data_IF_094485997107
#
_entry.id   IF_094485997107
#
_cell.length_a   1.000
_cell.length_b   1.000
_cell.length_c   1.000
_cell.angle_alpha   90.00
_cell.angle_beta   90.00
_cell.angle_gamma   90.00
#
_symmetry.space_group_name_H-M   'P 1'
#
loop_
_entity.id
_entity.type
_entity.pdbx_description
1 polymer ?
#
# COMPACT_ATOMS: atom_id res chain seq x y z
N UNK A 1 4.54 3.33 10.09
CA UNK A 1 3.95 3.13 8.92
C UNK A 1 2.71 4.25 8.86
N UNK A 2 2.15 5.33 7.46
CA UNK A 2 1.24 5.81 8.04
C UNK A 2 0.20 5.12 7.19
N UNK A 3 -0.89 5.11 7.63
CA UNK A 3 -2.08 4.53 6.49
C UNK A 3 -3.76 5.75 6.85
N UNK A 4 -3.52 6.41 5.86
CA UNK A 4 -5.17 7.28 5.73
C UNK A 4 -5.74 7.13 4.80
N UNK A 5 -7.46 7.03 4.89
CA UNK A 5 -8.34 6.78 4.14
C UNK A 5 -8.20 5.63 3.17
N UNK A 6 -7.67 4.26 4.03
CA UNK A 6 -7.51 3.46 3.08
C UNK A 6 -8.87 2.09 3.22
N UNK A 7 -8.39 1.55 2.20
CA UNK A 7 -9.47 0.03 2.36
C UNK A 7 -8.59 -1.03 2.07
N UNK A 8 -8.03 -2.15 2.95
CA UNK A 8 -7.07 -2.70 2.65
C UNK A 8 -7.81 -4.06 3.78
N UNK A 9 -8.14 -5.00 2.29
CA UNK A 9 -8.64 -6.35 2.72
C UNK A 9 -7.25 -7.43 2.73
N UNK A 10 -6.88 -8.36 3.20
CA UNK A 10 -5.96 -9.80 3.19
C UNK A 10 -4.79 -8.56 2.54
N UNK A 11 -4.06 -7.87 3.09
CA UNK A 11 -3.18 -7.10 2.17
C UNK A 11 -1.73 -7.45 3.77
N UNK A 12 -0.45 -7.69 3.24
CA UNK A 12 0.79 -7.42 3.41
C UNK A 12 1.30 -5.73 3.20
N UNK A 13 1.91 -5.35 4.55
CA UNK A 13 1.95 -3.99 4.35
C UNK A 13 3.47 -3.80 5.40
N UNK A 14 4.49 -4.03 4.97
CA UNK A 14 5.94 -3.82 5.19
C UNK A 14 6.22 -2.40 5.91
N UNK A 15 7.38 -2.44 6.92
CA UNK A 15 7.75 -1.01 7.72
C UNK A 15 7.82 0.31 6.82
N UNK A 16 8.04 1.17 7.20
CA UNK A 16 8.17 3.09 6.47
C UNK A 16 6.91 3.12 5.78
N UNK A 17 5.96 2.06 5.56
CA UNK A 17 4.63 2.63 4.10
C UNK A 17 4.16 3.89 4.46
N UNK A 18 3.87 4.20 3.45
CA UNK A 18 3.19 5.67 3.78
C UNK A 18 1.98 5.72 2.50
N UNK A 19 0.48 5.15 2.83
CA UNK A 19 -0.76 4.96 2.17
C UNK A 19 -1.44 6.25 2.07
N UNK A 20 -2.38 6.61 1.25
CA UNK A 20 -3.13 7.28 1.32
C UNK A 20 -4.31 7.82 -0.03
N UNK A 21 -5.69 7.38 0.85
CA UNK A 21 -6.87 6.96 -0.10
C UNK A 21 -6.37 5.68 -1.33
N UNK A 22 -5.92 4.46 -0.50
CA UNK A 22 -5.72 2.89 -1.23
C UNK A 22 -6.45 2.74 -1.04
N UNK A 23 -7.80 2.03 -1.61
CA UNK A 23 -8.53 0.40 -1.81
C UNK A 23 -7.75 -0.37 -2.39
N UNK A 24 -7.19 -1.61 -2.21
CA UNK A 24 -6.57 -2.83 -2.29
C UNK A 24 -7.43 -4.10 -1.29
N UNK A 25 -7.40 -4.98 -2.23
CA UNK A 25 -7.25 -6.29 -1.66
C UNK A 25 -6.25 -7.68 -1.93
N UNK A 26 -6.01 -8.12 -1.37
CA UNK A 26 -5.25 -9.23 -1.38
C UNK A 26 -3.53 -8.96 -2.15
N UNK A 27 -3.27 -7.86 -1.37
CA UNK A 27 -1.67 -7.25 -2.13
C UNK A 27 -0.73 -7.37 -1.44
N UNK A 28 0.69 -7.26 -1.43
CA UNK A 28 1.55 -6.66 -0.93
C UNK A 28 2.21 -5.76 -1.37
N UNK A 29 2.62 -4.77 0.25
CA UNK A 29 3.50 -3.29 -0.20
C UNK A 29 4.41 -3.52 0.65
N UNK A 30 5.79 -3.57 -0.27
CA UNK A 30 6.77 -3.20 0.22
C UNK A 30 7.25 -2.24 1.51
N UNK A 31 8.98 -2.00 1.76
CA UNK A 31 9.14 -1.00 2.80
C UNK A 31 9.60 0.02 1.91
N UNK A 32 9.33 1.15 2.99
CA UNK A 32 10.07 2.75 2.67
C UNK A 32 9.23 3.00 1.42
N UNK A 33 8.03 2.76 1.46
CA UNK A 33 6.73 2.93 -0.21
C UNK A 33 6.29 4.35 0.28
N UNK A 34 5.86 4.93 -0.78
CA UNK A 34 5.13 6.09 -0.51
C UNK A 34 3.87 5.36 -1.91
N UNK A 35 2.65 5.13 -1.40
CA UNK A 35 1.16 4.94 -2.44
C UNK A 35 0.07 6.18 -1.96
N UNK A 36 -0.41 6.48 -3.39
CA UNK A 36 -1.61 7.61 -3.37
C UNK A 36 -2.85 7.61 -4.13
N UNK A 37 -3.74 7.68 -3.45
CA UNK A 37 -5.07 7.41 -4.89
C UNK A 37 -4.97 6.54 -5.85
N UNK A 38 -4.75 5.01 -5.61
CA UNK A 38 -5.21 4.18 -6.10
C UNK A 38 -6.48 3.44 -5.88
N UNK A 39 -6.80 2.47 -6.44
CA UNK A 39 -7.70 1.48 -6.19
C UNK A 39 -7.47 0.22 -7.43
N UNK A 40 -6.84 -0.64 -6.70
CA UNK A 40 -6.32 -1.82 -7.23
C UNK A 40 -6.09 -3.20 -6.17
N UNK A 41 -6.84 -4.48 -7.24
CA UNK A 41 -6.63 -5.28 -5.88
C UNK A 41 -5.30 -6.28 -6.16
N UNK A 42 -4.78 -7.43 -5.98
CA UNK A 42 -3.63 -8.03 -6.41
C UNK A 42 -2.14 -7.50 -6.90
N UNK A 43 -1.94 -6.53 -6.44
CA UNK A 43 -1.04 -5.60 -6.83
C UNK A 43 0.56 -6.07 -5.43
N UNK A 44 1.66 -6.37 -6.29
CA UNK A 44 2.91 -6.10 -5.17
C UNK A 44 3.53 -4.55 -5.91
N UNK A 45 3.73 -4.02 -4.51
CA UNK A 45 4.91 -3.08 -4.54
C UNK A 45 5.78 -3.41 -3.69
N UNK A 46 7.28 -3.15 -4.74
CA UNK A 46 8.42 -3.46 -3.81
C UNK A 46 8.81 -2.66 -3.02
N UNK A 47 10.26 -2.70 -2.29
CA UNK A 47 10.70 -1.87 -1.16
C UNK A 47 10.76 -0.62 -2.17
N UNK A 48 10.92 0.59 -1.39
CA UNK A 48 11.40 2.12 -1.61
C UNK A 48 10.92 2.65 -2.96
N UNK A 49 9.50 1.99 -3.83
CA UNK A 49 8.71 1.95 -4.84
C UNK A 49 7.88 3.53 -4.23
N UNK A 50 7.69 4.53 -5.33
CA UNK A 50 6.53 5.39 -5.12
C UNK A 50 5.74 5.49 -5.96
N UNK A 51 4.75 4.93 -5.69
CA UNK A 51 3.62 4.72 -6.58
C UNK A 51 2.33 5.60 -6.92
#
# INVERSE_FOLDING_TARGET
SRIEKCILENCVIESDATLKNVISENSIIGSNVKVENISKNNLIIGDKSIY
#
